data_IF_641937238762
#
_entry.id   IF_641937238762
#
_cell.length_a   1.000
_cell.length_b   1.000
_cell.length_c   1.000
_cell.angle_alpha   90.00
_cell.angle_beta   90.00
_cell.angle_gamma   90.00
#
_symmetry.space_group_name_H-M   'P 1'
#
loop_
_entity.id
_entity.type
_entity.pdbx_description
1 polymer ?
#
# COMPACT_ATOMS: atom_id res chain seq x y z
N UNK A 1 15.87 15.94 -21.58
CA UNK A 1 14.74 15.66 -22.50
C UNK A 1 14.50 14.41 -21.64
N UNK A 2 15.54 13.32 -21.47
CA UNK A 2 14.95 11.86 -20.67
C UNK A 2 14.15 11.67 -19.60
N UNK A 3 14.70 12.91 -19.08
CA UNK A 3 13.96 13.53 -17.67
C UNK A 3 12.59 14.00 -18.07
N UNK A 4 12.51 14.92 -18.44
CA UNK A 4 11.00 15.13 -19.12
C UNK A 4 9.86 14.45 -19.39
N UNK A 5 10.28 13.23 -20.18
CA UNK A 5 9.56 11.96 -20.61
C UNK A 5 9.41 11.22 -19.38
N UNK A 6 10.08 10.86 -18.16
CA UNK A 6 9.94 10.15 -17.04
C UNK A 6 9.10 10.71 -16.56
N UNK A 7 9.26 12.03 -16.21
CA UNK A 7 8.37 12.70 -15.45
C UNK A 7 6.85 13.19 -15.61
N UNK A 8 6.80 13.09 -16.88
CA UNK A 8 5.45 13.41 -17.50
C UNK A 8 4.87 12.17 -17.56
N UNK A 9 5.30 10.81 -17.47
CA UNK A 9 5.03 10.02 -17.45
C UNK A 9 4.58 9.26 -15.66
N UNK A 10 5.41 9.82 -15.07
CA UNK A 10 5.43 9.95 -13.29
C UNK A 10 3.82 10.27 -13.52
N UNK A 11 3.45 11.70 -13.70
CA UNK A 11 2.51 12.26 -13.48
C UNK A 11 1.09 12.01 -13.65
N UNK A 12 1.16 11.21 -15.44
CA UNK A 12 0.40 10.78 -15.63
C UNK A 12 -0.08 9.42 -15.08
N UNK A 13 0.57 8.63 -14.54
CA UNK A 13 0.85 7.40 -13.91
C UNK A 13 -0.17 7.83 -12.13
N UNK A 14 0.30 8.78 -12.09
CA UNK A 14 -0.40 9.39 -10.59
C UNK A 14 -1.52 9.94 -11.06
N UNK A 15 -1.69 10.45 -11.85
CA UNK A 15 -3.34 10.77 -12.22
C UNK A 15 -3.92 9.32 -12.58
N UNK A 16 -4.01 8.42 -12.93
CA UNK A 16 -4.23 7.44 -12.86
C UNK A 16 -5.09 7.00 -12.24
N UNK A 17 -3.74 7.21 -11.02
CA UNK A 17 -3.77 6.31 -9.69
C UNK A 17 -5.02 6.99 -8.79
N UNK A 18 -5.15 8.16 -8.71
CA UNK A 18 -6.22 9.44 -8.30
C UNK A 18 -7.43 9.06 -8.56
N UNK A 19 -7.43 8.72 -10.16
CA UNK A 19 -8.71 8.59 -10.72
C UNK A 19 -9.20 7.17 -10.15
N UNK A 20 -8.40 6.04 -9.27
CA UNK A 20 -8.54 4.60 -9.36
C UNK A 20 -9.64 4.72 -7.99
N UNK A 21 -8.40 5.79 -7.11
CA UNK A 21 -8.64 5.92 -6.18
C UNK A 21 -10.59 6.63 -5.35
N UNK A 22 -10.88 7.49 -6.81
CA UNK A 22 -11.98 7.50 -6.79
C UNK A 22 -13.10 6.71 -7.27
N UNK A 23 -12.88 5.78 -7.86
CA UNK A 23 -13.66 4.38 -8.36
C UNK A 23 -14.32 3.85 -7.07
N UNK A 24 -15.41 3.60 -7.20
CA UNK A 24 -16.42 2.63 -6.11
C UNK A 24 -15.68 1.21 -5.91
N UNK A 25 -15.39 0.78 -7.21
CA UNK A 25 -14.49 -0.40 -7.18
C UNK A 25 -13.41 -0.76 -6.08
N UNK A 26 -12.49 0.62 -5.93
CA UNK A 26 -11.42 0.81 -5.25
C UNK A 26 -11.91 0.45 -3.94
N UNK A 27 -12.75 1.25 -3.67
CA UNK A 27 -13.65 0.97 -1.95
C UNK A 27 -13.87 -0.38 -1.65
N UNK A 28 -14.37 -0.72 -2.52
CA UNK A 28 -15.31 -2.26 -2.27
C UNK A 28 -13.67 -3.05 -2.17
N UNK A 29 -12.71 -3.00 -3.04
CA UNK A 29 -11.19 -3.63 -3.34
C UNK A 29 -11.01 -3.49 -1.80
N UNK A 30 -10.51 -2.10 -1.21
CA UNK A 30 -9.90 -2.20 0.44
C UNK A 30 -11.07 -2.56 1.27
N UNK A 31 -12.14 -2.95 1.33
CA UNK A 31 -13.20 -3.40 1.83
C UNK A 31 -12.89 -5.15 1.84
N UNK A 32 -12.42 -5.58 0.94
CA UNK A 32 -12.06 -6.80 0.73
C UNK A 32 -10.79 -7.19 1.35
N UNK A 33 -9.76 -6.21 1.12
CA UNK A 33 -8.24 -6.23 1.48
C UNK A 33 -8.11 -5.65 2.66
N UNK A 34 -9.09 -5.38 3.56
CA UNK A 34 -8.66 -4.72 5.50
C UNK A 34 -9.25 -6.28 5.72
N UNK A 35 -10.47 -6.78 5.11
CA UNK A 35 -10.83 -8.14 5.64
C UNK A 35 -9.43 -9.03 5.97
N UNK A 36 -8.90 -9.53 4.54
CA UNK A 36 -7.88 -10.43 4.42
C UNK A 36 -6.76 -9.65 5.44
N UNK A 37 -6.49 -9.04 5.94
CA UNK A 37 -5.57 -7.93 6.54
C UNK A 37 -6.32 -8.46 7.96
N UNK A 38 -7.12 -8.04 8.48
CA UNK A 38 -7.72 -8.52 9.63
C UNK A 38 -7.83 -10.02 10.03
N UNK A 39 -7.87 -10.97 9.29
CA UNK A 39 -7.44 -12.62 9.35
C UNK A 39 -6.33 -12.89 9.62
N UNK A 40 -5.20 -12.13 8.83
CA UNK A 40 -4.08 -12.14 9.24
C UNK A 40 -3.79 -11.75 10.27
N UNK A 41 -4.29 -11.13 10.57
CA UNK A 41 -3.40 -10.34 12.17
C UNK A 41 -4.26 -11.39 13.24
N UNK A 42 -5.41 -11.80 13.25
CA UNK A 42 -5.79 -12.64 14.05
C UNK A 42 -5.07 -14.28 13.83
N UNK A 43 -4.74 -14.56 12.80
CA UNK A 43 -3.86 -15.73 12.47
C UNK A 43 -2.35 -15.62 13.43
N UNK A 44 -2.22 -14.38 13.39
CA UNK A 44 -0.44 -14.09 13.87
C UNK A 44 -0.98 -14.39 15.66
N UNK A 45 -2.28 -13.63 16.10
CA UNK A 45 -2.70 -13.84 17.21
C UNK A 45 -2.71 -15.53 17.58
N UNK A 46 -3.38 -16.49 17.08
CA UNK A 46 -2.98 -17.48 17.03
C UNK A 46 -2.32 -18.66 17.63
N UNK A 47 -1.09 -17.82 16.80
CA UNK A 47 0.52 -18.74 16.80
C UNK A 47 0.90 -18.70 18.32
N UNK A 48 0.85 -20.87 18.61
CA UNK A 48 1.48 -20.31 20.02
C UNK A 48 2.63 -20.00 20.41
N UNK A 49 3.11 -19.62 21.82
CA UNK A 49 4.44 -19.34 22.27
C UNK A 49 5.60 -20.51 22.39
N UNK A 50 5.37 -21.95 21.74
CA UNK A 50 6.53 -22.84 21.23
C UNK A 50 6.25 -23.28 20.46
N UNK A 51 5.55 -22.35 19.10
CA UNK A 51 5.76 -22.20 17.57
C UNK A 51 7.47 -21.92 17.34
N UNK A 52 8.04 -22.53 15.97
CA UNK A 52 9.47 -21.96 16.00
C UNK A 52 9.06 -20.41 15.33
N UNK A 53 10.43 -19.59 16.19
CA UNK A 53 10.84 -18.61 16.68
C UNK A 53 10.42 -17.68 14.58
N UNK A 54 10.69 -18.35 14.07
CA UNK A 54 10.31 -18.23 12.27
C UNK A 54 9.44 -17.83 11.75
N UNK A 55 8.17 -18.32 12.68
CA UNK A 55 6.69 -18.80 12.37
C UNK A 55 6.33 -17.53 12.32
N UNK A 56 6.41 -17.14 13.43
CA UNK A 56 6.10 -15.58 14.37
C UNK A 56 6.75 -14.18 13.20
N UNK A 57 7.88 -14.61 13.13
CA UNK A 57 8.37 -13.65 12.25
C UNK A 57 8.25 -13.47 11.19
N UNK A 58 7.81 -14.33 10.11
CA UNK A 58 7.55 -14.82 8.67
C UNK A 58 6.01 -14.16 9.13
N UNK A 59 5.18 -14.14 9.81
CA UNK A 59 3.72 -14.17 10.29
C UNK A 59 3.44 -12.12 10.39
N UNK A 60 4.59 -11.55 10.81
CA UNK A 60 4.12 -10.67 11.22
C UNK A 60 4.66 -10.04 10.00
N UNK A 61 5.35 -10.31 9.06
CA UNK A 61 5.96 -10.05 8.03
C UNK A 61 4.83 -9.77 6.69
N UNK A 62 3.97 -10.59 7.04
CA UNK A 62 2.85 -10.75 5.93
C UNK A 62 1.71 -9.85 6.27
N UNK A 63 1.58 -9.42 7.53
CA UNK A 63 0.76 -8.41 8.17
C UNK A 63 1.38 -6.97 7.71
N UNK A 64 2.58 -6.97 8.03
CA UNK A 64 3.57 -5.70 7.95
C UNK A 64 3.18 -5.59 6.09
N UNK A 65 4.17 -6.43 5.50
CA UNK A 65 3.80 -6.20 4.00
C UNK A 65 2.13 -5.97 3.25
N UNK A 66 1.26 -6.44 3.54
CA UNK A 66 -0.13 -6.25 3.33
C UNK A 66 -0.50 -4.80 3.84
N UNK A 67 -0.32 -4.10 5.03
CA UNK A 67 -0.70 -2.60 5.29
C UNK A 67 0.36 -1.89 4.59
N UNK A 68 1.87 -2.35 4.34
CA UNK A 68 1.86 -1.21 3.26
C UNK A 68 1.72 -1.22 1.95
N UNK A 69 1.41 -2.49 1.29
CA UNK A 69 0.51 -2.61 0.03
C UNK A 69 -0.45 -1.57 -0.23
N UNK A 70 -1.42 -1.75 0.90
CA UNK A 70 -2.65 -0.82 0.81
C UNK A 70 -2.48 0.16 1.30
N UNK A 71 -1.12 0.84 1.72
CA UNK A 71 -0.72 2.28 1.81
C UNK A 71 -0.03 3.02 0.82
N UNK A 72 0.45 2.32 -0.27
CA UNK A 72 1.22 2.65 -1.70
C UNK A 72 0.51 3.58 -1.85
N UNK A 73 -0.38 3.46 -2.61
CA UNK A 73 -1.09 4.70 -3.10
C UNK A 73 -1.09 5.88 -2.65
N UNK A 74 -1.62 5.56 -1.95
CA UNK A 74 -2.02 7.26 -0.95
C UNK A 74 -0.57 7.48 -0.50
N UNK A 75 0.37 7.19 -0.36
CA UNK A 75 1.92 7.38 -0.47
C UNK A 75 2.65 8.18 -1.25
N UNK A 76 2.50 7.08 -2.53
CA UNK A 76 2.65 8.25 -4.06
C UNK A 76 2.49 9.36 -4.20
N UNK A 77 0.63 9.13 -3.98
CA UNK A 77 0.23 11.12 -4.55
C UNK A 77 1.12 11.53 -3.25
N UNK A 78 0.59 11.44 -1.98
CA UNK A 78 1.45 12.23 -1.04
C UNK A 78 2.80 12.97 -1.48
N UNK A 79 3.77 12.28 -1.64
CA UNK A 79 5.07 12.40 -2.30
C UNK A 79 5.16 13.24 -3.14
N UNK A 80 4.00 12.75 -4.27
CA UNK A 80 4.32 13.78 -5.48
C UNK A 80 3.60 15.38 -5.09
N UNK A 81 2.90 15.11 -4.45
CA UNK A 81 2.25 16.23 -4.12
C UNK A 81 3.29 17.41 -3.28
N UNK A 82 4.09 16.88 -2.35
CA UNK A 82 5.22 17.35 -1.47
C UNK A 82 6.09 17.70 -2.86
N UNK A 83 6.84 17.11 -3.74
CA UNK A 83 7.92 17.56 -4.02
C UNK A 83 7.35 18.59 -5.30
N UNK A 84 5.69 18.64 -5.32
CA UNK A 84 5.82 19.95 -6.18
C UNK A 84 5.42 21.55 -5.29
N UNK A 85 5.36 21.04 -4.28
CA UNK A 85 5.23 22.24 -3.60
C UNK A 85 6.44 22.81 -3.34
N UNK A 86 7.51 21.87 -2.83
CA UNK A 86 9.39 21.62 -3.10
C UNK A 86 9.95 22.46 -4.18
N UNK A 87 9.23 22.55 -5.12
CA UNK A 87 9.47 23.26 -6.93
C UNK A 87 9.13 24.51 -7.16
N UNK A 88 7.95 24.92 -6.33
CA UNK A 88 7.11 26.26 -6.46
C UNK A 88 7.63 27.15 -5.10
#
# INVERSE_FOLDING_TARGET
MVKSDALLKWHADVAHLRDLMRHEGWDRYLEFAEKVLHEEIENTLLIPPDAPAGLSAYQRGVVAGLRRALNIPAEVIRNTDLARKEDT
#
